data_IF_368938167864
#
_entry.id   IF_368938167864
#
_cell.length_a   1.000
_cell.length_b   1.000
_cell.length_c   1.000
_cell.angle_alpha   90.00
_cell.angle_beta   90.00
_cell.angle_gamma   90.00
#
_symmetry.space_group_name_H-M   'P 1'
#
loop_
_entity.id
_entity.type
_entity.pdbx_description
1 polymer ?
#
# COMPACT_ATOMS: atom_id res chain seq x y z
N UNK A 1 -1.54 45.96 -12.65
CA UNK A 1 0.18 45.03 -12.61
C UNK A 1 0.35 44.96 -11.56
N UNK A 2 -0.11 43.61 -10.23
CA UNK A 2 0.15 43.91 -9.47
C UNK A 2 1.27 42.71 -9.12
N UNK A 3 2.79 42.77 -8.86
CA UNK A 3 3.75 41.65 -9.10
C UNK A 3 3.71 40.52 -8.03
N UNK A 4 2.98 39.29 -8.26
CA UNK A 4 2.70 38.23 -7.18
C UNK A 4 4.60 38.57 -6.59
N UNK A 5 4.41 38.19 -5.09
CA UNK A 5 5.77 38.32 -4.61
C UNK A 5 6.16 37.27 -4.26
N UNK A 6 7.61 36.61 -4.07
CA UNK A 6 8.08 35.19 -4.43
C UNK A 6 7.09 34.45 -2.85
N UNK A 7 6.69 33.00 -3.38
CA UNK A 7 6.20 32.64 -2.47
C UNK A 7 7.46 31.81 -2.00
N UNK A 8 7.44 32.21 -0.71
CA UNK A 8 8.23 31.26 0.14
C UNK A 8 8.48 30.08 0.52
N UNK A 9 9.88 29.05 0.05
CA UNK A 9 9.89 28.02 0.32
C UNK A 9 9.30 27.42 1.66
N UNK A 10 8.46 26.71 2.19
CA UNK A 10 8.17 26.00 3.28
C UNK A 10 9.63 25.73 3.96
N UNK A 11 9.44 26.68 5.30
CA UNK A 11 11.15 25.94 5.73
C UNK A 11 11.14 24.69 6.13
N UNK A 12 12.27 23.65 6.74
CA UNK A 12 12.37 22.59 6.66
C UNK A 12 11.92 22.07 7.96
N UNK A 13 11.75 20.87 8.28
CA UNK A 13 11.30 20.34 9.36
C UNK A 13 12.13 20.46 10.86
N UNK A 14 12.14 21.01 11.92
CA UNK A 14 12.13 21.27 13.03
C UNK A 14 13.41 20.60 13.80
N UNK A 15 14.47 20.65 13.75
CA UNK A 15 15.32 19.54 14.76
C UNK A 15 14.85 18.75 15.61
N UNK A 16 15.27 17.60 16.46
CA UNK A 16 14.76 17.05 17.61
C UNK A 16 15.36 18.08 18.09
N UNK A 17 16.54 19.00 18.48
CA UNK A 17 17.11 19.44 19.19
C UNK A 17 16.36 20.70 19.71
N UNK A 18 15.22 21.02 19.00
CA UNK A 18 14.62 22.59 18.68
C UNK A 18 13.14 22.13 19.54
N UNK A 19 12.55 20.54 19.98
CA UNK A 19 11.93 20.42 19.83
C UNK A 19 11.68 20.19 21.28
N UNK A 20 10.58 20.40 22.07
CA UNK A 20 10.31 20.13 23.53
C UNK A 20 10.87 18.89 24.01
N UNK A 21 11.65 19.04 25.18
CA UNK A 21 11.78 17.82 26.04
C UNK A 21 10.89 16.65 26.38
N UNK A 22 9.90 16.91 26.75
CA UNK A 22 8.31 16.03 26.53
C UNK A 22 8.24 15.15 25.27
N UNK A 23 8.46 15.83 24.21
CA UNK A 23 8.37 15.05 23.15
C UNK A 23 9.79 14.47 22.53
N UNK A 24 10.80 14.99 23.16
CA UNK A 24 11.78 13.97 22.69
C UNK A 24 11.58 12.61 23.39
N UNK A 25 11.14 12.94 25.00
CA UNK A 25 10.91 11.46 25.99
C UNK A 25 10.04 10.54 25.29
N UNK A 26 8.56 11.63 24.38
CA UNK A 26 7.93 10.60 24.12
C UNK A 26 8.44 9.74 22.65
N UNK A 27 9.17 10.55 21.91
CA UNK A 27 9.76 9.64 20.36
C UNK A 27 11.16 8.30 21.51
N UNK A 28 11.56 8.24 22.12
CA UNK A 28 12.20 7.85 22.82
C UNK A 28 11.21 6.36 23.18
N UNK A 29 10.27 6.82 24.12
CA UNK A 29 9.22 5.81 24.28
C UNK A 29 9.20 5.00 23.55
N UNK A 30 8.42 5.55 22.12
CA UNK A 30 7.91 4.99 20.66
C UNK A 30 9.13 3.90 20.32
N UNK A 31 10.10 4.81 20.38
CA UNK A 31 11.61 3.52 19.75
C UNK A 31 11.06 2.43 20.25
N UNK A 32 11.18 2.25 21.72
CA UNK A 32 10.85 1.01 22.49
C UNK A 32 10.29 -0.35 21.48
N UNK A 33 9.00 0.69 20.85
CA UNK A 33 8.43 -0.50 19.90
C UNK A 33 9.15 -1.18 18.54
N UNK A 34 10.05 -0.60 18.16
CA UNK A 34 10.98 -0.44 17.04
C UNK A 34 10.08 -0.26 16.06
N UNK A 35 9.43 1.19 15.56
CA UNK A 35 8.80 1.66 14.42
C UNK A 35 9.29 2.22 13.44
N UNK A 36 8.86 1.91 12.06
CA UNK A 36 9.70 2.35 11.21
C UNK A 36 9.98 3.52 10.86
N UNK A 37 11.10 4.24 10.34
CA UNK A 37 11.90 5.44 10.10
C UNK A 37 10.33 6.45 9.68
N UNK A 38 9.73 5.99 8.90
CA UNK A 38 8.56 7.02 8.44
C UNK A 38 7.65 7.15 9.40
N UNK A 39 7.25 6.11 10.41
CA UNK A 39 6.69 6.45 11.72
C UNK A 39 6.95 7.54 12.17
N UNK A 40 8.16 7.27 12.96
CA UNK A 40 8.72 8.53 13.53
C UNK A 40 9.03 9.96 12.91
N UNK A 41 9.50 9.48 11.79
CA UNK A 41 9.28 11.09 10.90
C UNK A 41 7.28 11.34 11.05
N UNK A 42 6.67 10.72 10.72
CA UNK A 42 5.37 11.22 10.95
C UNK A 42 4.86 11.99 11.91
N UNK A 43 5.58 11.40 13.53
CA UNK A 43 5.15 11.96 14.66
C UNK A 43 5.62 13.28 15.00
N UNK A 44 6.85 12.98 14.28
CA UNK A 44 7.21 14.69 13.56
C UNK A 44 6.82 15.96 12.84
N UNK A 45 6.50 15.21 11.75
CA UNK A 45 5.79 16.14 11.11
C UNK A 45 3.99 16.51 11.83
N UNK A 46 3.82 15.87 12.54
CA UNK A 46 2.01 16.14 13.01
C UNK A 46 2.15 16.58 14.06
N UNK A 47 3.58 16.51 14.74
CA UNK A 47 3.52 17.41 15.97
C UNK A 47 4.31 18.83 15.61
N UNK A 48 5.18 19.19 14.64
CA UNK A 48 5.38 20.63 14.34
C UNK A 48 4.29 20.63 13.58
N UNK A 49 3.50 20.66 12.84
CA UNK A 49 2.28 21.39 12.02
C UNK A 49 1.25 21.73 13.69
N UNK A 50 0.95 20.75 14.24
CA UNK A 50 -0.37 21.22 15.31
C UNK A 50 0.69 22.43 16.68
N UNK A 51 1.74 21.90 16.97
CA UNK A 51 2.50 22.98 17.97
C UNK A 51 2.80 24.13 17.54
N UNK A 52 3.03 24.24 16.10
CA UNK A 52 3.37 25.54 15.35
C UNK A 52 1.62 26.98 15.58
N UNK A 53 1.03 25.63 15.40
CA UNK A 53 -0.40 26.19 15.68
C UNK A 53 -1.04 26.96 17.34
N UNK A 54 -0.21 26.18 18.19
CA UNK A 54 -0.91 26.18 19.44
C UNK A 54 0.16 27.30 19.82
N UNK A 55 1.13 27.26 19.33
CA UNK A 55 2.10 28.41 20.04
C UNK A 55 2.27 29.73 19.20
N UNK A 56 1.32 29.98 18.17
CA UNK A 56 1.03 30.93 16.67
C UNK A 56 2.58 31.11 15.82
N UNK A 57 3.31 30.55 15.99
CA UNK A 57 4.43 30.97 15.31
C UNK A 57 5.37 29.46 15.64
N UNK A 58 6.71 29.08 14.41
CA UNK A 58 7.24 27.64 14.14
C UNK A 58 8.19 28.12 15.28
N UNK A 59 8.94 29.01 15.20
CA UNK A 59 9.98 29.49 16.23
C UNK A 59 9.85 29.27 17.71
N UNK A 60 7.99 29.33 18.10
CA UNK A 60 8.22 29.17 19.57
C UNK A 60 7.47 27.51 19.78
N UNK A 61 7.04 26.72 18.76
CA UNK A 61 6.28 25.70 19.02
C UNK A 61 7.80 24.65 19.52
N UNK A 62 8.74 24.79 19.59
CA UNK A 62 10.55 24.25 20.54
C UNK A 62 9.79 24.86 21.97
N UNK A 63 9.45 26.04 22.19
CA UNK A 63 9.33 26.21 23.88
C UNK A 63 7.79 25.73 24.59
N UNK A 64 7.06 25.38 23.46
CA UNK A 64 5.65 24.81 23.70
C UNK A 64 5.60 24.21 25.19
N UNK A 65 5.33 24.58 26.40
CA UNK A 65 4.78 23.78 27.54
C UNK A 65 3.67 22.65 27.46
N UNK A 66 3.39 21.70 28.20
CA UNK A 66 2.84 20.59 28.51
C UNK A 66 1.00 21.03 29.03
N UNK A 67 1.35 22.54 29.67
CA UNK A 67 0.22 23.53 30.36
C UNK A 67 -0.51 23.82 29.39
N UNK A 68 0.19 24.35 27.76
CA UNK A 68 -0.40 25.02 26.95
C UNK A 68 -1.18 23.96 26.27
N UNK A 69 -1.19 22.89 26.37
CA UNK A 69 -2.04 21.30 25.63
C UNK A 69 -2.99 20.98 26.42
N UNK A 70 -4.18 22.51 26.34
CA UNK A 70 -5.83 22.51 26.67
C UNK A 70 -6.58 22.01 25.48
N UNK A 71 -7.60 21.90 26.30
CA UNK A 71 -9.20 21.50 25.44
C UNK A 71 -9.27 22.52 24.39
N UNK A 72 -9.34 23.59 24.64
CA UNK A 72 -9.35 24.66 23.69
C UNK A 72 -8.46 25.05 22.85
N UNK A 73 -7.05 25.09 23.57
CA UNK A 73 -5.87 25.27 22.51
C UNK A 73 -6.05 24.21 21.11
N UNK A 74 -6.19 22.59 21.52
CA UNK A 74 -6.29 21.50 20.95
C UNK A 74 -7.33 22.07 20.32
N UNK A 75 -8.49 22.16 20.13
CA UNK A 75 -9.50 22.30 19.46
C UNK A 75 -9.19 23.67 18.33
N UNK A 76 -9.24 24.84 18.73
CA UNK A 76 -8.27 25.49 17.77
C UNK A 76 -7.49 25.50 16.52
N UNK A 77 -6.24 24.58 17.49
CA UNK A 77 -5.47 24.46 16.25
C UNK A 77 -5.92 23.06 15.12
N UNK A 78 -6.31 22.17 15.67
CA UNK A 78 -7.75 21.12 14.63
C UNK A 78 -8.15 22.01 14.19
N UNK A 79 -8.81 22.97 14.39
CA UNK A 79 -10.16 23.42 13.56
C UNK A 79 -8.73 24.46 12.30
N UNK A 80 -7.86 25.01 12.68
CA UNK A 80 -7.29 25.97 12.10
C UNK A 80 -6.45 24.46 10.70
N UNK A 81 -5.93 23.51 11.46
CA UNK A 81 -5.22 22.89 10.31
C UNK A 81 -6.11 21.79 9.68
N UNK A 82 -7.92 22.26 10.14
CA UNK A 82 -8.58 21.51 9.07
C UNK A 82 -8.92 22.58 8.04
N UNK A 83 -8.31 24.20 7.76
CA UNK A 83 -8.99 24.42 6.92
C UNK A 83 -8.25 24.51 5.42
N UNK A 84 -6.76 23.86 5.75
CA UNK A 84 -6.10 23.46 4.07
C UNK A 84 -5.54 22.01 4.54
N UNK A 85 -6.51 21.29 5.21
CA UNK A 85 -5.79 19.53 5.00
C UNK A 85 -7.18 18.44 4.60
N UNK A 86 -6.97 17.72 4.15
CA UNK A 86 -7.91 16.47 4.14
C UNK A 86 -7.70 15.75 5.15
N UNK A 87 -9.60 15.06 5.11
CA UNK A 87 -10.26 14.79 6.40
C UNK A 87 -8.86 13.33 6.80
N UNK A 88 -8.10 12.48 5.91
CA UNK A 88 -7.31 11.70 6.20
C UNK A 88 -6.11 11.76 6.65
N UNK A 89 -6.04 13.04 6.22
CA UNK A 89 -4.49 13.92 7.07
C UNK A 89 -4.77 14.59 8.35
N UNK A 90 -6.15 15.31 8.63
CA UNK A 90 -6.46 15.01 9.95
C UNK A 90 -6.80 14.01 11.09
N UNK A 91 -7.13 12.89 10.51
CA UNK A 91 -7.39 11.87 11.43
C UNK A 91 -6.50 11.10 11.96
N UNK A 92 -4.93 11.12 10.89
CA UNK A 92 -3.72 10.67 10.92
C UNK A 92 -3.00 11.45 12.18
N UNK A 93 -3.15 13.41 12.30
CA UNK A 93 -2.32 13.79 12.84
C UNK A 93 -3.08 13.84 14.16
N UNK A 94 -4.76 13.94 13.99
CA UNK A 94 -5.60 13.36 15.48
C UNK A 94 -4.82 12.15 16.64
N UNK A 95 -3.98 11.22 15.32
CA UNK A 95 -4.28 10.01 15.68
C UNK A 95 -2.71 10.11 16.80
N UNK A 96 -1.98 11.06 15.89
CA UNK A 96 -0.40 10.80 16.33
C UNK A 96 -0.30 11.77 17.90
N UNK A 97 -1.65 12.98 17.73
CA UNK A 97 -1.45 13.79 19.03
C UNK A 97 -2.21 13.14 20.10
N UNK A 98 -3.46 12.17 20.10
CA UNK A 98 -4.00 11.44 20.79
C UNK A 98 -3.04 10.15 21.53
N UNK A 99 -2.12 9.68 20.88
CA UNK A 99 -1.03 8.67 21.19
C UNK A 99 0.12 9.43 22.09
N UNK A 100 0.30 10.86 21.66
CA UNK A 100 1.40 11.70 22.60
C UNK A 100 0.51 12.41 23.25
N UNK A 101 -0.58 13.20 23.33
CA UNK A 101 -1.15 13.22 24.90
C UNK A 101 -1.66 12.40 25.77
N UNK A 102 -2.13 11.02 25.83
CA UNK A 102 -2.17 9.92 26.45
C UNK A 102 -0.63 9.33 26.77
N UNK A 103 0.36 9.61 26.41
CA UNK A 103 1.96 9.23 27.12
C UNK A 103 1.98 9.90 27.79
N UNK A 104 1.20 11.64 27.62
CA UNK A 104 2.23 13.04 28.46
C UNK A 104 1.03 12.55 29.74
N UNK A 105 0.04 12.06 30.02
CA UNK A 105 -0.91 11.48 31.07
C UNK A 105 -0.06 10.13 31.78
N UNK A 106 0.00 9.14 31.01
CA UNK A 106 0.83 8.48 31.62
C UNK A 106 1.94 8.48 32.47
N UNK A 107 2.71 9.58 31.86
CA UNK A 107 4.18 10.33 32.43
C UNK A 107 3.41 11.28 33.65
N UNK A 108 2.31 11.63 34.16
CA UNK A 108 2.12 13.03 35.09
C UNK A 108 2.49 14.10 34.78
N UNK A 109 2.25 14.08 33.32
CA UNK A 109 2.69 15.34 32.55
C UNK A 109 1.39 16.29 32.35
N UNK A 110 0.76 15.90 31.89
CA UNK A 110 -0.71 16.33 31.69
C UNK A 110 -1.72 15.37 32.78
N UNK A 111 -2.78 16.53 33.01
CA UNK A 111 -4.22 15.68 34.39
C UNK A 111 -4.91 14.83 33.48
N UNK A 112 -5.10 15.10 32.26
CA UNK A 112 -6.28 14.14 31.19
C UNK A 112 -5.60 14.63 29.68
N UNK A 113 -6.30 13.45 28.61
CA UNK A 113 -5.86 13.18 27.63
C UNK A 113 -6.89 14.43 27.15
N UNK A 114 -6.46 16.06 26.43
CA UNK A 114 -6.96 16.22 26.10
C UNK A 114 -7.89 16.29 24.81
N UNK A 115 -6.94 15.09 24.05
CA UNK A 115 -7.70 14.49 22.57
C UNK A 115 -9.08 14.15 22.40
N UNK A 116 -9.17 13.34 23.73
CA UNK A 116 -10.87 12.75 23.68
C UNK A 116 -11.95 13.67 23.85
N UNK A 117 -11.54 15.31 23.96
CA UNK A 117 -12.42 16.20 23.78
C UNK A 117 -12.61 16.88 22.19
N UNK A 118 -11.55 16.17 21.52
CA UNK A 118 -11.43 16.90 20.10
C UNK A 118 -11.86 16.26 19.38
N UNK A 119 -12.73 16.81 18.29
CA UNK A 119 -13.70 16.14 17.25
C UNK A 119 -12.12 15.51 16.31
N UNK A 120 -12.82 14.35 16.16
CA UNK A 120 -12.35 13.33 14.97
C UNK A 120 -13.06 13.30 13.82
N UNK A 121 -12.82 13.20 12.36
CA UNK A 121 -13.44 13.44 11.19
C UNK A 121 -13.34 11.69 11.32
N UNK A 122 -14.79 11.79 10.56
CA UNK A 122 -15.30 10.17 10.08
C UNK A 122 -14.47 9.65 9.11
N UNK A 123 -14.01 8.89 8.68
CA UNK A 123 -13.46 7.81 7.60
C UNK A 123 -14.02 8.12 6.67
N UNK A 124 -14.10 8.71 5.34
CA UNK A 124 -14.53 8.73 4.07
C UNK A 124 -14.71 7.11 4.00
N UNK A 125 -15.63 7.05 3.27
CA UNK A 125 -16.88 5.75 2.40
C UNK A 125 -15.92 5.86 1.13
N UNK A 126 -14.67 5.50 1.04
CA UNK A 126 -13.80 5.66 -0.45
C UNK A 126 -14.28 4.27 -0.60
N UNK A 127 -14.35 3.70 -1.50
CA UNK A 127 -14.59 2.45 -1.77
C UNK A 127 -13.25 2.27 -2.96
N UNK A 128 -12.56 1.15 -2.57
CA UNK A 128 -10.80 0.81 -3.37
C UNK A 128 -11.34 1.48 -4.64
N UNK A 129 -10.56 1.94 -5.63
CA UNK A 129 -10.81 2.34 -7.19
C UNK A 129 -9.65 1.17 -7.79
N UNK A 130 -10.41 -0.01 -7.75
CA UNK A 130 -9.53 -0.70 -8.70
C UNK A 130 -9.72 -0.27 -10.25
N UNK A 131 -8.95 -0.54 -11.18
CA UNK A 131 -8.51 -0.22 -12.19
C UNK A 131 -9.72 -1.02 -13.35
N UNK A 132 -10.48 -0.67 -14.15
CA UNK A 132 -11.53 -0.77 -15.11
C UNK A 132 -9.81 -1.86 -15.99
N UNK A 133 -10.68 -3.17 -16.37
CA UNK A 133 -9.83 -3.99 -17.31
C UNK A 133 -9.25 -3.22 -18.24
N UNK A 134 -10.24 -2.35 -19.30
CA UNK A 134 -9.59 -1.84 -20.31
C UNK A 134 -8.87 -0.42 -19.82
N UNK A 135 -8.68 0.19 -18.62
CA UNK A 135 -7.66 0.74 -18.22
C UNK A 135 -6.25 0.23 -17.98
N UNK A 136 -6.13 -1.39 -17.23
CA UNK A 136 -5.03 -1.94 -16.84
C UNK A 136 -4.56 -2.71 -18.90
N UNK A 137 -5.03 -2.18 -19.42
CA UNK A 137 -4.96 -2.94 -20.80
C UNK A 137 -4.22 -1.88 -21.56
N UNK A 138 -4.96 -1.30 -21.42
CA UNK A 138 -4.20 0.18 -21.91
C UNK A 138 -3.06 0.95 -21.16
N UNK A 139 -2.64 0.63 -19.61
CA UNK A 139 -1.58 0.23 -19.41
C UNK A 139 -0.26 -0.04 -19.81
N UNK A 140 -0.47 -1.35 -20.05
CA UNK A 140 0.40 -2.18 -20.51
C UNK A 140 0.58 -1.81 -22.07
N UNK A 141 -0.35 -1.81 -23.00
CA UNK A 141 -0.28 -1.20 -24.20
C UNK A 141 0.61 0.12 -24.00
N UNK A 142 0.28 0.61 -23.25
CA UNK A 142 1.31 2.40 -23.28
C UNK A 142 2.98 2.20 -23.14
N UNK A 143 2.94 0.43 -22.30
CA UNK A 143 4.36 0.78 -22.15
C UNK A 143 5.14 0.10 -23.65
N UNK A 144 4.37 -0.76 -23.90
CA UNK A 144 5.23 -1.76 -24.70
C UNK A 144 5.25 -1.11 -26.46
N UNK A 145 4.36 0.04 -26.48
CA UNK A 145 4.22 0.78 -28.18
C UNK A 145 5.79 1.56 -27.99
N UNK A 146 5.59 1.86 -29.56
CA UNK A 146 6.77 1.96 -30.42
C UNK A 146 7.39 3.15 -29.90
N UNK A 147 6.49 4.27 -29.84
CA UNK A 147 6.52 5.28 -29.59
C UNK A 147 6.88 5.91 -28.04
N UNK A 148 6.68 4.78 -26.75
CA UNK A 148 7.00 4.48 -25.65
C UNK A 148 8.74 5.40 -25.25
N UNK A 149 9.11 4.46 -26.21
CA UNK A 149 10.66 4.89 -25.96
C UNK A 149 11.24 5.94 -26.71
N UNK A 150 11.08 7.16 -25.86
CA UNK A 150 11.58 8.48 -26.47
C UNK A 150 13.02 9.09 -25.45
N UNK A 151 13.39 8.38 -24.49
CA UNK A 151 14.78 8.47 -23.43
C UNK A 151 15.14 7.45 -23.67
N UNK A 152 16.96 7.23 -23.91
CA UNK A 152 17.65 6.60 -23.25
C UNK A 152 17.55 5.84 -22.42
N UNK A 153 16.80 6.50 -21.22
CA UNK A 153 16.88 5.55 -19.91
C UNK A 153 15.41 4.89 -20.09
N UNK A 154 14.65 4.58 -20.71
CA UNK A 154 13.46 4.07 -20.67
C UNK A 154 13.69 2.69 -20.92
N UNK A 155 13.09 1.46 -20.03
CA UNK A 155 13.31 0.45 -20.41
C UNK A 155 11.86 -0.17 -20.06
N UNK A 156 11.35 -0.58 -20.92
CA UNK A 156 9.95 -1.20 -21.14
C UNK A 156 9.90 -2.63 -20.70
N UNK A 157 10.80 -3.54 -20.27
CA UNK A 157 10.90 -5.27 -19.68
C UNK A 157 11.03 -4.51 -18.38
N UNK A 158 11.37 -4.13 -17.95
CA UNK A 158 11.22 -3.75 -16.71
C UNK A 158 10.18 -2.91 -16.24
N UNK A 159 9.92 -2.13 -16.70
CA UNK A 159 8.52 -1.16 -16.54
C UNK A 159 7.20 -2.25 -16.36
N UNK A 160 7.34 -2.64 -17.60
CA UNK A 160 6.33 -3.93 -18.03
C UNK A 160 6.32 -4.90 -16.37
N UNK A 161 7.73 -5.28 -16.37
CA UNK A 161 7.82 -6.35 -14.92
C UNK A 161 7.26 -5.85 -13.66
N UNK A 162 7.46 -4.52 -13.23
CA UNK A 162 6.66 -3.64 -12.56
C UNK A 162 5.26 -3.91 -11.92
N UNK A 163 5.02 -3.37 -13.27
CA UNK A 163 3.28 -3.19 -13.13
C UNK A 163 2.66 -4.09 -13.40
N UNK A 164 2.81 -5.60 -14.12
CA UNK A 164 2.53 -6.69 -13.99
C UNK A 164 3.14 -7.49 -12.55
N UNK A 165 3.86 -7.45 -11.80
CA UNK A 165 4.18 -8.37 -10.32
C UNK A 165 3.18 -7.00 -9.42
N UNK A 166 2.60 -5.80 -9.59
CA UNK A 166 1.61 -5.16 -8.69
C UNK A 166 0.34 -5.97 -8.81
N UNK A 167 0.10 -6.10 -10.02
CA UNK A 167 -1.31 -6.24 -10.59
C UNK A 167 -1.57 -8.16 -10.22
N UNK A 168 -0.36 -8.27 -10.69
CA UNK A 168 -0.97 -10.35 -10.16
C UNK A 168 -0.46 -10.99 -8.92
N UNK A 169 0.82 -10.14 -8.54
CA UNK A 169 0.70 -10.43 -7.36
C UNK A 169 0.26 -9.60 -6.08
N UNK A 170 0.13 -8.58 -6.18
CA UNK A 170 -0.76 -7.23 -5.16
C UNK A 170 0.13 -6.90 -4.46
N UNK A 171 1.54 -6.56 -4.87
CA UNK A 171 3.00 -6.26 -3.88
C UNK A 171 2.40 -5.39 -3.42
N UNK A 172 3.01 -4.20 -2.18
CA UNK A 172 3.23 -3.50 -1.83
C UNK A 172 4.32 -2.08 -2.59
N UNK A 173 4.35 -1.19 -2.46
CA UNK A 173 5.27 -0.75 -3.00
C UNK A 173 6.97 -1.02 -2.34
N UNK A 174 6.63 -1.02 -0.61
CA UNK A 174 7.72 -1.14 -0.26
C UNK A 174 8.11 -2.53 -0.34
N UNK A 175 7.44 -3.58 -0.82
CA UNK A 175 7.41 -4.90 -1.27
C UNK A 175 7.79 -5.28 -2.31
N UNK A 176 7.30 -4.56 -3.27
CA UNK A 176 8.05 -4.78 -4.83
C UNK A 176 9.41 -3.75 -5.10
N UNK A 177 10.08 -3.48 -3.72
CA UNK A 177 11.36 -2.40 -3.40
C UNK A 177 12.55 -3.15 -3.19
N UNK A 178 12.15 -4.03 -1.87
CA UNK A 178 12.09 -4.99 -1.22
C UNK A 178 12.77 -6.20 -1.62
N UNK A 179 12.49 -6.86 -2.45
CA UNK A 179 11.99 -8.01 -3.62
C UNK A 179 13.59 -8.41 -4.26
N UNK A 180 14.09 -9.25 -4.15
CA UNK A 180 15.34 -9.54 -4.14
C UNK A 180 14.85 -11.33 -5.39
N UNK A 181 16.05 -11.52 -6.39
CA UNK A 181 15.94 -12.75 -7.36
C UNK A 181 15.73 -13.83 -6.73
N UNK A 182 16.28 -14.01 -5.27
CA UNK A 182 16.19 -15.34 -5.05
C UNK A 182 14.84 -15.52 -3.77
N UNK A 183 14.02 -14.59 -3.51
CA UNK A 183 12.64 -14.19 -3.30
C UNK A 183 11.26 -14.87 -4.04
N UNK A 184 12.19 -15.12 -5.55
CA UNK A 184 11.07 -15.64 -6.31
C UNK A 184 11.67 -17.56 -6.83
N UNK A 185 10.93 -18.04 -6.45
CA UNK A 185 10.91 -20.08 -6.99
C UNK A 185 10.31 -19.66 -8.29
N UNK A 186 11.09 -21.19 -9.16
CA UNK A 186 9.86 -21.46 -9.81
C UNK A 186 9.67 -23.23 -9.80
N UNK A 187 8.42 -23.12 -10.09
CA UNK A 187 8.09 -24.72 -9.81
C UNK A 187 8.01 -25.10 -11.25
N UNK A 188 8.28 -26.85 -11.00
CA UNK A 188 8.50 -27.52 -12.45
C UNK A 188 7.37 -27.24 -13.52
N UNK A 189 6.10 -27.21 -13.25
CA UNK A 189 5.34 -26.59 -13.87
C UNK A 189 5.20 -25.19 -14.82
N UNK A 190 6.25 -24.76 -14.36
CA UNK A 190 6.32 -23.43 -15.21
C UNK A 190 6.11 -21.98 -14.35
N UNK A 191 5.13 -22.50 -13.04
CA UNK A 191 4.63 -21.10 -12.73
C UNK A 191 5.73 -21.15 -11.25
N UNK A 192 5.30 -20.49 -9.78
CA UNK A 192 6.31 -20.27 -8.73
C UNK A 192 5.48 -19.82 -7.56
N UNK A 193 6.25 -19.32 -7.02
CA UNK A 193 6.19 -18.59 -5.89
C UNK A 193 6.69 -17.29 -5.34
N UNK A 194 6.37 -16.44 -5.15
CA UNK A 194 6.91 -15.16 -4.25
C UNK A 194 7.10 -14.91 -2.99
N UNK A 195 7.96 -15.18 -2.69
CA UNK A 195 8.06 -14.90 -1.07
C UNK A 195 8.31 -13.35 -0.92
N UNK A 196 7.50 -12.40 -0.21
CA UNK A 196 7.14 -11.18 0.37
C UNK A 196 7.17 -10.95 1.67
N UNK A 197 8.41 -10.49 2.28
CA UNK A 197 8.79 -9.79 3.35
C UNK A 197 7.96 -8.61 3.88
N UNK A 198 6.97 -8.98 4.62
CA UNK A 198 5.99 -7.91 5.55
C UNK A 198 6.29 -7.12 6.15
N UNK A 199 5.87 -5.94 7.12
CA UNK A 199 5.86 -5.33 8.69
C UNK A 199 5.84 -5.93 9.27
N UNK A 200 6.94 -6.03 10.53
CA UNK A 200 7.00 -6.70 11.54
C UNK A 200 7.33 -8.27 11.42
N UNK A 201 7.89 -8.58 10.35
CA UNK A 201 8.65 -10.05 10.13
C UNK A 201 7.70 -10.77 9.85
N UNK A 202 6.08 -10.35 9.00
CA UNK A 202 4.93 -11.00 8.42
C UNK A 202 5.55 -11.50 7.61
N UNK A 203 6.10 -12.63 6.78
CA UNK A 203 6.73 -13.14 5.75
C UNK A 203 4.90 -13.74 4.80
N UNK A 204 5.18 -13.86 3.63
CA UNK A 204 4.09 -14.46 3.32
C UNK A 204 4.58 -14.89 1.93
N UNK A 205 4.11 -15.99 1.41
CA UNK A 205 4.56 -16.53 -0.40
C UNK A 205 2.59 -16.08 -1.12
N UNK A 206 3.08 -15.76 -2.20
CA UNK A 206 2.16 -15.09 -3.23
C UNK A 206 2.58 -16.48 -4.25
N UNK A 207 1.94 -17.18 -4.50
CA UNK A 207 1.43 -17.89 -6.02
C UNK A 207 1.72 -17.05 -7.53
N UNK A 208 2.30 -17.43 -8.20
CA UNK A 208 2.29 -16.53 -9.21
C UNK A 208 2.54 -17.91 -10.37
N UNK A 209 1.73 -17.30 -11.67
CA UNK A 209 1.41 -18.56 -12.96
C UNK A 209 2.44 -18.43 -14.03
N UNK A 210 3.06 -19.07 -14.75
CA UNK A 210 3.83 -19.22 -15.66
C UNK A 210 4.05 -17.88 -16.28
N UNK A 211 2.70 -17.09 -16.68
CA UNK A 211 2.95 -15.71 -17.71
C UNK A 211 3.63 -14.55 -16.69
N UNK A 212 3.88 -14.46 -15.62
CA UNK A 212 4.54 -13.37 -14.72
C UNK A 212 5.95 -13.74 -14.70
N UNK A 213 5.87 -15.36 -14.02
CA UNK A 213 7.47 -16.02 -14.83
C UNK A 213 7.96 -15.32 -15.81
N UNK A 214 7.44 -15.59 -17.43
CA UNK A 214 7.59 -15.44 -18.47
C UNK A 214 8.46 -13.72 -18.15
N UNK A 215 7.58 -12.76 -18.16
CA UNK A 215 7.68 -11.24 -18.02
C UNK A 215 9.40 -10.79 -17.02
N UNK A 216 9.09 -11.73 -15.67
CA UNK A 216 10.67 -11.53 -15.26
C UNK A 216 11.62 -12.34 -15.52
N UNK A 217 11.49 -13.09 -16.01
CA UNK A 217 12.68 -13.40 -16.95
C UNK A 217 13.00 -12.82 -17.91
N UNK A 218 11.99 -12.27 -18.89
CA UNK A 218 12.12 -11.45 -20.02
C UNK A 218 13.34 -9.95 -19.20
N UNK A 219 12.72 -9.50 -18.23
CA UNK A 219 13.18 -8.35 -17.85
C UNK A 219 14.76 -8.80 -17.18
N UNK A 220 14.84 -9.83 -16.43
CA UNK A 220 16.00 -10.62 -16.07
C UNK A 220 17.12 -10.49 -17.11
N UNK A 221 16.91 -11.01 -18.06
CA UNK A 221 17.65 -10.96 -19.64
C UNK A 221 18.04 -10.01 -20.13
N UNK A 222 16.99 -8.92 -20.15
CA UNK A 222 17.28 -7.59 -20.71
C UNK A 222 18.15 -6.60 -19.68
N UNK A 223 18.28 -6.91 -18.08
CA UNK A 223 18.89 -6.51 -17.38
C UNK A 223 20.60 -7.09 -17.52
N UNK A 224 20.76 -8.51 -17.22
CA UNK A 224 21.83 -8.90 -18.23
C UNK A 224 22.77 -8.32 -19.27
N UNK A 225 22.55 -8.03 -20.44
CA UNK A 225 22.53 -7.08 -21.09
C UNK A 225 22.98 -5.86 -20.90
N UNK A 226 21.88 -4.94 -20.02
CA UNK A 226 22.56 -3.97 -19.51
C UNK A 226 23.46 -4.12 -18.46
N UNK A 227 23.49 -4.87 -17.76
CA UNK A 227 24.30 -4.93 -16.75
C UNK A 227 24.86 -6.09 -16.52
N UNK A 228 26.07 -6.38 -17.57
CA UNK A 228 26.81 -7.97 -17.99
C UNK A 228 27.64 -7.89 -16.91
N UNK A 229 28.46 -7.36 -16.21
CA UNK A 229 29.25 -7.27 -14.80
C UNK A 229 28.61 -7.91 -13.95
N UNK A 230 27.12 -7.78 -13.98
CA UNK A 230 26.43 -7.85 -12.09
C UNK A 230 26.11 -9.83 -12.36
N UNK A 231 25.72 -9.91 -13.87
CA UNK A 231 25.07 -11.33 -14.22
C UNK A 231 26.45 -12.12 -13.91
N UNK A 232 26.37 -13.12 -13.47
CA UNK A 232 27.05 -14.39 -13.43
C UNK A 232 27.24 -15.10 -14.98
N UNK A 233 28.76 -15.66 -15.38
CA UNK A 233 28.07 -16.46 -16.42
C UNK A 233 28.18 -17.95 -16.48
N UNK A 234 27.54 -18.31 -17.83
CA UNK A 234 27.35 -20.19 -17.47
C UNK A 234 26.25 -20.38 -16.32
N UNK A 235 25.16 -19.78 -16.18
CA UNK A 235 24.40 -19.85 -15.13
C UNK A 235 23.41 -21.35 -15.61
N UNK A 236 23.36 -21.80 -16.97
CA UNK A 236 21.80 -22.97 -17.36
C UNK A 236 21.01 -22.25 -18.28
N UNK A 237 20.33 -22.98 -18.03
CA UNK A 237 18.99 -22.63 -18.90
C UNK A 237 18.08 -21.87 -17.87
N UNK A 238 18.50 -21.46 -16.85
CA UNK A 238 17.24 -20.69 -15.91
C UNK A 238 17.92 -19.23 -15.94
N UNK A 239 17.56 -18.28 -15.84
CA UNK A 239 18.15 -17.16 -16.19
C UNK A 239 17.94 -16.51 -14.55
N UNK A 240 17.33 -16.48 -13.43
CA UNK A 240 17.48 -16.56 -12.19
C UNK A 240 18.87 -16.68 -11.75
N UNK A 241 19.25 -18.06 -12.06
CA UNK A 241 20.48 -18.42 -11.52
C UNK A 241 21.67 -17.54 -11.88
N UNK A 242 22.03 -16.53 -12.84
CA UNK A 242 22.67 -15.73 -13.28
C UNK A 242 22.50 -14.52 -12.39
N UNK A 243 22.12 -14.54 -11.21
CA UNK A 243 22.25 -13.76 -10.16
C UNK A 243 21.90 -14.31 -8.87
N UNK A 244 22.98 -12.98 -7.77
CA UNK A 244 22.54 -13.64 -6.62
C UNK A 244 21.24 -13.47 -5.93
N UNK A 245 20.96 -14.82 -4.92
CA UNK A 245 19.47 -14.60 -4.34
C UNK A 245 19.80 -13.50 -3.57
N UNK A 246 20.37 -12.73 -3.26
CA UNK A 246 20.44 -11.22 -2.61
C UNK A 246 20.18 -10.47 -3.50
N UNK A 247 20.37 -10.21 -5.19
CA UNK A 247 20.58 -9.54 -5.26
C UNK A 247 19.16 -8.80 -5.64
N UNK A 248 19.00 -7.34 -5.96
CA UNK A 248 17.66 -6.70 -6.30
C UNK A 248 16.49 -7.39 -7.11
N UNK A 249 15.64 -7.38 -7.08
CA UNK A 249 14.44 -8.03 -8.26
C UNK A 249 14.74 -6.56 -9.35
N UNK A 250 13.92 -5.78 -8.96
CA UNK A 250 14.11 -4.64 -9.40
C UNK A 250 14.91 -3.36 -9.04
N UNK A 251 15.76 -3.14 -10.30
CA UNK A 251 16.71 -2.17 -10.26
C UNK A 251 16.17 -0.54 -10.88
N UNK A 252 17.14 0.11 -10.27
CA UNK A 252 16.95 1.89 -11.01
C UNK A 252 18.07 1.53 -12.72
N UNK A 253 18.36 2.69 -13.25
CA UNK A 253 18.71 2.45 -14.30
C UNK A 253 20.87 2.82 -13.59
N UNK A 254 20.95 2.56 -12.47
CA UNK A 254 22.53 2.16 -11.96
C UNK A 254 22.88 1.01 -11.24
N UNK A 255 21.77 0.15 -12.24
CA UNK A 255 21.94 -1.09 -11.74
C UNK A 255 21.60 -1.60 -10.08
N UNK A 256 21.53 -0.54 -9.40
CA UNK A 256 21.25 -0.45 -7.56
C UNK A 256 19.89 -0.95 -7.36
N UNK A 257 19.47 -1.33 -6.36
CA UNK A 257 17.86 -1.05 -5.86
C UNK A 257 17.45 -0.31 -6.04
N UNK A 258 16.19 -0.20 -7.00
CA UNK A 258 15.61 0.59 -7.07
C UNK A 258 14.34 1.63 -5.95
N UNK A 259 14.83 3.03 -6.44
CA UNK A 259 14.51 4.16 -5.15
C UNK A 259 13.10 3.84 -5.51
N UNK A 260 12.67 4.65 -4.03
CA UNK A 260 11.22 5.23 -4.05
C UNK A 260 10.58 5.89 -4.89
N UNK A 261 11.31 7.08 -5.08
CA UNK A 261 10.99 8.15 -5.95
C UNK A 261 11.02 7.53 -7.39
N UNK A 262 12.38 6.32 -7.87
CA UNK A 262 12.22 5.61 -9.31
C UNK A 262 11.20 5.02 -9.80
N UNK A 263 10.79 3.96 -8.47
CA UNK A 263 9.75 3.35 -9.03
C UNK A 263 7.76 3.93 -8.98
N UNK A 264 7.78 5.21 -8.40
CA UNK A 264 7.11 5.95 -8.78
C UNK A 264 7.07 6.60 -9.06
N UNK A 265 7.84 7.41 -10.12
CA UNK A 265 8.05 7.46 -11.38
C UNK A 265 8.04 6.92 -12.47
N UNK A 266 8.49 5.35 -12.57
CA UNK A 266 7.82 4.69 -13.42
C UNK A 266 6.38 4.48 -13.67
N UNK A 267 5.68 3.98 -12.66
CA UNK A 267 4.56 3.89 -12.24
C UNK A 267 3.51 5.18 -12.74
N UNK A 268 3.73 6.09 -12.41
CA UNK A 268 3.43 7.30 -12.83
C UNK A 268 3.37 7.55 -14.29
N UNK A 269 4.92 7.55 -15.14
CA UNK A 269 4.97 7.52 -16.01
C UNK A 269 3.68 6.52 -16.89
N UNK A 270 3.74 5.43 -16.40
CA UNK A 270 2.96 4.36 -17.45
C UNK A 270 1.59 4.80 -17.32
N UNK A 271 1.10 4.89 -16.21
CA UNK A 271 -0.21 6.09 -16.07
C UNK A 271 -0.39 7.09 -16.89
N UNK A 272 0.50 7.97 -16.93
CA UNK A 272 -0.05 9.15 -17.76
C UNK A 272 0.11 8.83 -19.64
N UNK A 273 1.13 8.06 -19.49
CA UNK A 273 0.58 7.37 -20.69
C UNK A 273 -0.41 6.77 -21.44
N UNK A 274 -1.47 5.73 -20.49
CA UNK A 274 -2.22 5.21 -20.74
C UNK A 274 -3.44 5.93 -20.84
N UNK A 275 -3.56 6.92 -20.89
CA UNK A 275 -4.37 8.22 -20.95
C UNK A 275 -5.54 8.43 -19.97
N UNK A 276 -6.62 9.36 -20.28
CA UNK A 276 -7.05 9.83 -19.18
C UNK A 276 -7.59 8.76 -18.40
N UNK A 277 -8.20 7.94 -18.79
CA UNK A 277 -9.21 6.56 -18.24
C UNK A 277 -8.21 6.06 -17.23
N UNK A 278 -7.18 6.06 -16.96
CA UNK A 278 -6.10 5.44 -16.29
C UNK A 278 -5.64 5.92 -15.31
N UNK A 279 -5.92 7.73 -15.31
CA UNK A 279 -5.30 8.63 -14.12
C UNK A 279 -5.75 8.29 -12.76
N UNK A 280 -5.09 8.48 -12.05
CA UNK A 280 -4.93 8.83 -10.96
C UNK A 280 -4.19 9.37 -9.73
N UNK A 281 -4.48 9.36 -8.72
CA UNK A 281 -3.97 10.91 -7.86
C UNK A 281 -2.53 10.49 -7.93
N UNK A 282 -1.74 11.15 -7.56
CA UNK A 282 -0.27 10.93 -7.55
C UNK A 282 0.27 10.15 -6.03
N UNK A 283 1.24 9.08 -6.17
CA UNK A 283 1.42 8.65 -4.53
C UNK A 283 -0.07 7.24 -4.58
N UNK A 284 -0.63 7.51 -4.84
CA UNK A 284 -1.43 6.22 -4.82
C UNK A 284 -1.26 5.26 -5.93
N UNK A 285 -0.73 5.39 -7.01
CA UNK A 285 -0.33 4.25 -7.89
C UNK A 285 -0.69 2.80 -7.80
N UNK A 286 0.88 2.52 -7.39
CA UNK A 286 1.24 1.35 -6.70
C UNK A 286 0.07 0.63 -6.05
N UNK A 287 -0.39 1.59 -5.14
CA UNK A 287 -1.69 0.90 -4.49
C UNK A 287 -2.89 0.59 -5.12
N UNK A 288 -3.07 1.65 -6.02
CA UNK A 288 -4.38 1.21 -7.02
C UNK A 288 -3.79 -0.07 -8.17
N UNK A 289 -2.95 -0.36 -8.18
CA UNK A 289 -2.94 -1.76 -9.10
C UNK A 289 -3.13 -2.72 -7.77
N UNK A 290 -2.35 -2.41 -6.46
CA UNK A 290 -2.84 -3.85 -5.87
C UNK A 290 -4.36 -3.82 -5.23
N UNK A 291 -4.62 -2.87 -5.23
CA UNK A 291 -6.51 -2.46 -5.02
C UNK A 291 -7.00 -3.27 -6.37
N UNK A 292 -6.77 -3.32 -7.49
CA UNK A 292 -7.30 -3.93 -9.06
C UNK A 292 -6.91 -5.45 -8.43
N UNK A 293 -5.59 -5.99 -8.19
CA UNK A 293 -5.48 -7.05 -7.58
C UNK A 293 -6.58 -7.92 -7.02
N UNK A 294 -6.50 -7.07 -5.32
CA UNK A 294 -7.18 -7.43 -4.40
C UNK A 294 -8.89 -7.72 -4.87
N UNK A 295 -9.21 -6.55 -5.66
CA UNK A 295 -11.09 -6.41 -6.21
C UNK A 295 -11.18 -7.88 -7.43
N UNK A 296 -10.31 -8.19 -8.38
CA UNK A 296 -10.32 -9.17 -9.36
C UNK A 296 -10.42 -10.32 -8.54
N UNK A 297 -9.82 -10.87 -7.68
CA UNK A 297 -9.52 -11.46 -6.88
C UNK A 297 -10.75 -11.85 -5.95
N UNK A 298 -11.35 -11.04 -5.29
CA UNK A 298 -12.35 -10.99 -4.81
C UNK A 298 -13.54 -11.36 -5.87
N UNK A 299 -13.79 -10.55 -6.88
CA UNK A 299 -14.63 -11.32 -7.68
C UNK A 299 -14.75 -12.70 -8.33
N UNK A 300 -13.59 -13.30 -7.88
CA UNK A 300 -13.56 -14.90 -8.29
C UNK A 300 -14.04 -15.74 -6.93
N UNK A 301 -15.27 -15.16 -6.00
CA UNK A 301 -15.66 -15.61 -5.25
C UNK A 301 -14.81 -16.57 -4.48
N UNK A 302 -13.53 -15.97 -3.80
CA UNK A 302 -12.38 -16.67 -2.88
C UNK A 302 -12.82 -16.16 -1.49
N UNK A 303 -12.34 -17.26 -0.39
CA UNK A 303 -12.97 -16.44 1.21
C UNK A 303 -12.35 -14.99 0.95
N UNK A 304 -12.49 -14.60 2.68
CA UNK A 304 -11.93 -12.97 2.94
C UNK A 304 -10.34 -13.51 3.29
N UNK A 305 -10.81 -14.86 4.21
CA UNK A 305 -9.26 -15.32 4.54
C UNK A 305 -8.36 -15.48 3.84
N UNK A 306 -8.85 -16.32 2.74
CA UNK A 306 -7.96 -16.52 1.59
C UNK A 306 -7.32 -14.92 0.87
N UNK A 307 -7.93 -13.98 0.67
CA UNK A 307 -7.79 -13.18 0.20
C UNK A 307 -6.63 -12.18 1.23
N UNK A 308 -7.17 -12.48 2.81
CA UNK A 308 -6.63 -11.74 3.67
C UNK A 308 -4.95 -12.12 3.73
N UNK A 309 -4.93 -13.60 3.72
CA UNK A 309 -3.35 -13.76 3.32
C UNK A 309 -2.67 -13.77 2.39
N UNK A 310 -3.11 -13.78 0.71
CA UNK A 310 -2.40 -13.47 0.01
C UNK A 310 -1.92 -11.84 0.04
N UNK A 311 -3.02 -11.16 0.45
CA UNK A 311 -2.42 -9.67 0.86
C UNK A 311 -2.02 -9.10 1.88
N UNK A 312 -1.96 -10.30 3.01
CA UNK A 312 -0.98 -9.78 4.36
C UNK A 312 -1.71 -8.89 5.22
N UNK A 313 -2.97 -8.30 5.23
CA UNK A 313 -3.68 -7.88 5.88
C UNK A 313 -3.73 -8.24 7.36
N UNK A 314 -3.82 -7.59 8.28
CA UNK A 314 -3.75 -8.24 9.87
C UNK A 314 -4.79 -7.84 9.95
N UNK A 315 -5.94 -7.36 9.36
CA UNK A 315 -7.21 -7.16 9.91
C UNK A 315 -7.96 -8.40 8.77
N UNK A 316 -9.03 -8.44 9.30
CA UNK A 316 -10.46 -9.05 8.22
C UNK A 316 -11.10 -8.23 7.71
N UNK A 317 -11.16 -7.09 8.50
CA UNK A 317 -12.40 -5.69 7.94
C UNK A 317 -11.64 -4.91 7.08
N UNK A 318 -10.06 -5.32 6.34
CA UNK A 318 -9.40 -4.60 5.53
C UNK A 318 -10.02 -5.78 4.14
N UNK A 319 -9.96 -6.49 4.53
CA UNK A 319 -9.95 -7.45 3.07
C UNK A 319 -11.69 -7.79 2.83
N UNK A 320 -12.74 -7.74 3.98
CA UNK A 320 -13.96 -7.54 3.76
C UNK A 320 -14.47 -6.40 2.62
N UNK A 321 -13.82 -5.33 2.86
CA UNK A 321 -14.06 -4.33 2.07
C UNK A 321 -13.75 -4.74 0.58
N UNK A 322 -13.58 -5.30 0.63
CA UNK A 322 -13.03 -5.83 -1.04
C UNK A 322 -14.58 -7.17 -1.74
N UNK A 323 -14.35 -7.69 -0.61
CA UNK A 323 -15.60 -8.68 -0.63
C UNK A 323 -17.14 -8.40 -0.76
N UNK A 324 -17.11 -7.13 -0.16
CA UNK A 324 -18.69 -6.47 0.04
C UNK A 324 -18.97 -5.53 -1.10
N UNK A 325 -17.75 -5.25 -1.16
CA UNK A 325 -17.73 -4.20 -3.15
C UNK A 325 -18.00 -5.27 -4.15
N UNK A 326 -17.84 -6.45 -4.09
CA UNK A 326 -17.77 -7.35 -5.01
C UNK A 326 -19.27 -7.52 -5.68
N UNK A 327 -20.11 -7.85 -4.51
CA UNK A 327 -21.44 -7.52 -4.53
C UNK A 327 -22.01 -9.43 -4.81
N UNK A 328 -21.22 -10.15 -5.00
CA UNK A 328 -21.76 -11.64 -6.15
C UNK A 328 -21.67 -12.87 -4.83
N UNK A 329 -21.16 -12.22 -3.54
CA UNK A 329 -20.60 -13.64 -3.39
C UNK A 329 -22.36 -14.63 -2.29
N UNK A 330 -23.33 -12.90 -2.11
CA UNK A 330 -24.61 -13.54 -1.16
C UNK A 330 -25.49 -14.10 -2.42
N UNK A 331 -25.66 -14.10 -3.49
CA UNK A 331 -26.59 -14.49 -4.81
C UNK A 331 -25.50 -15.92 -5.08
N UNK A 332 -24.60 -15.89 -5.26
CA UNK A 332 -23.86 -17.15 -5.94
C UNK A 332 -23.88 -18.20 -4.58
N UNK A 333 -23.56 -17.95 -3.28
CA UNK A 333 -23.97 -18.82 -2.14
C UNK A 333 -25.42 -19.50 -2.28
N UNK A 334 -26.43 -18.39 -2.02
CA UNK A 334 -27.77 -18.92 -1.90
C UNK A 334 -27.65 -20.04 -3.53
N UNK A 335 -27.29 -19.62 -4.64
CA UNK A 335 -27.60 -20.76 -6.08
C UNK A 335 -26.61 -21.99 -5.81
N UNK A 336 -26.06 -21.83 -5.31
CA UNK A 336 -25.05 -22.79 -4.38
C UNK A 336 -25.66 -24.12 -3.15
N UNK A 337 -26.84 -23.50 -2.76
CA UNK A 337 -27.48 -24.20 -1.62
C UNK A 337 -27.86 -25.54 -2.48
N UNK A 338 -27.60 -26.74 -1.90
CA UNK A 338 -27.48 -27.92 -1.80
C UNK A 338 -28.95 -28.21 -1.84
N UNK A 339 -29.84 -27.28 -0.91
CA UNK A 339 -30.79 -27.86 -0.19
C UNK A 339 -31.64 -27.60 -1.36
N UNK A 340 -31.71 -26.79 -2.67
CA UNK A 340 -32.53 -26.19 -4.20
C UNK A 340 -32.87 -27.25 -4.80
N UNK A 341 -32.21 -28.28 -4.37
CA UNK A 341 -32.85 -29.66 -5.06
C UNK A 341 -34.25 -30.03 -4.45
N UNK A 342 -34.50 -30.05 -3.58
CA UNK A 342 -35.65 -30.31 -2.55
C UNK A 342 -36.79 -29.54 -3.06
N UNK A 343 -36.56 -28.52 -3.61
CA UNK A 343 -38.04 -27.41 -3.89
C UNK A 343 -37.90 -27.47 -5.54
N UNK A 344 -37.39 -28.10 -6.16
CA UNK A 344 -36.65 -28.58 -7.46
C UNK A 344 -37.67 -29.70 -7.85
N UNK A 345 -38.10 -30.85 -7.11
CA UNK A 345 -38.63 -32.28 -6.85
C UNK A 345 -39.47 -32.62 -5.89
N UNK A 346 -41.09 -31.45 -6.24
CA UNK A 346 -41.92 -31.85 -5.71
C UNK A 346 -42.53 -33.07 -5.18
N UNK A 347 -41.95 -34.16 -5.97
CA UNK A 347 -42.53 -35.65 -5.99
C UNK A 347 -41.92 -36.57 -5.55
N UNK A 348 -40.84 -36.53 -4.84
CA UNK A 348 -39.69 -37.20 -3.89
C UNK A 348 -40.27 -37.53 -2.92
N UNK A 349 -41.00 -37.08 -2.29
CA UNK A 349 -41.90 -37.20 -0.59
C UNK A 349 -42.84 -38.13 -0.76
N UNK A 350 -43.36 -39.02 -1.63
CA UNK A 350 -44.67 -40.39 -1.98
C UNK A 350 -44.33 -41.34 -1.97
N UNK A 351 -43.46 -41.55 -2.40
CA UNK A 351 -42.99 -43.13 -3.10
C UNK A 351 -42.79 -43.82 -1.73
N UNK A 352 -43.71 -44.46 -0.86
CA UNK A 352 -43.72 -44.96 0.08
C UNK A 352 -44.63 -46.40 -0.93
N UNK A 353 -43.55 -47.31 -0.44
CA UNK A 353 -43.37 -48.69 -0.85
C UNK A 353 -44.63 -49.73 -1.07
N UNK A 354 -45.94 -49.55 -1.59
CA UNK A 354 -47.02 -50.42 -0.90
C UNK A 354 -47.06 -51.85 -1.59
N UNK A 355 -46.64 -52.85 -0.71
CA UNK A 355 -46.87 -54.16 -0.62
C UNK A 355 -46.23 -55.31 -1.17
N UNK A 356 -45.65 -56.11 -0.53
CA UNK A 356 -45.64 -57.18 -0.74
C UNK A 356 -45.81 -57.93 0.18
N UNK A 357 -47.25 -58.65 0.27
CA UNK A 357 -47.86 -59.41 0.90
C UNK A 357 -48.59 -60.67 -0.38
N UNK A 358 -47.88 -61.64 -0.41
CA UNK A 358 -48.35 -62.75 -0.64
C UNK A 358 -46.97 -63.87 -0.68
#
# INVERSE_FOLDING_TARGET
MTAAGPTARPAGPLTDRVRPDWFRAFLTDRATRKPSPHTLQAYRHDFDAIATLIAGAREHAGALATAELTKDAMRQAFAAYAESHEAASIRRCWSTWNTLCGFLFTADLLPANPMQLVGRPKPGKTLPKSLPQSAAEALLNAIDAPGALKRRTDWPERDRAIILTALLAGLRAQELRSANVGDLRVSEDGGGVLHVRGKGNKDRTVPVEPALIAVLTAYLVSRAVRFPAAARRGAGDNELNRWSASAPLFVGQDGQRITRGALQYRVLRAFNLAGPDAQRAPGALVHALRHTYATELANTNISVYTLMKLLGHESMATSQRYVISAGSETKAAAAQNPLYHLASDPGAAGRSDPGNAD
#
